data_IF_556938126502
#
_entry.id   IF_556938126502
#
_cell.length_a   1.000
_cell.length_b   1.000
_cell.length_c   1.000
_cell.angle_alpha   90.00
_cell.angle_beta   90.00
_cell.angle_gamma   90.00
#
_symmetry.space_group_name_H-M   'P 1'
#
loop_
_entity.id
_entity.type
_entity.pdbx_description
1 polymer ?
#
# COMPACT_ATOMS: atom_id res chain seq x y z
N UNK A 1 -45.17 -17.20 18.20
CA UNK A 1 -44.43 -16.52 16.87
C UNK A 1 -42.48 -17.03 17.13
N UNK A 2 -42.54 -18.30 17.13
CA UNK A 2 -41.35 -18.71 16.21
C UNK A 2 -41.47 -19.64 15.34
N UNK A 3 -42.51 -20.64 14.93
CA UNK A 3 -42.33 -21.51 14.13
C UNK A 3 -42.25 -21.29 12.56
N UNK A 4 -43.40 -19.85 12.20
CA UNK A 4 -43.29 -19.85 10.89
C UNK A 4 -41.92 -18.96 10.38
N UNK A 5 -41.02 -18.68 11.49
CA UNK A 5 -39.74 -17.81 10.79
C UNK A 5 -38.59 -19.01 10.66
N UNK A 6 -38.52 -20.35 11.29
CA UNK A 6 -38.01 -21.38 11.00
C UNK A 6 -38.08 -22.45 10.08
N UNK A 7 -39.77 -22.47 9.93
CA UNK A 7 -39.92 -23.07 8.42
C UNK A 7 -39.91 -21.70 6.96
N UNK A 8 -39.96 -20.58 7.59
CA UNK A 8 -39.43 -19.55 6.28
C UNK A 8 -37.77 -19.66 5.84
N UNK A 9 -36.98 -20.23 6.63
CA UNK A 9 -35.55 -19.93 7.25
C UNK A 9 -35.29 -21.26 6.24
N UNK A 10 -36.28 -22.81 6.61
CA UNK A 10 -36.15 -23.64 5.58
C UNK A 10 -36.13 -23.75 4.37
N UNK A 11 -37.42 -23.47 4.36
CA UNK A 11 -38.09 -23.60 2.95
C UNK A 11 -36.97 -22.33 2.05
N UNK A 12 -36.38 -21.21 2.26
CA UNK A 12 -35.54 -20.56 1.73
C UNK A 12 -34.15 -21.33 1.59
N UNK A 13 -33.45 -21.80 2.37
CA UNK A 13 -32.48 -22.81 1.96
C UNK A 13 -32.27 -24.26 1.23
N UNK A 14 -33.56 -24.26 1.35
CA UNK A 14 -34.10 -25.36 0.29
C UNK A 14 -34.23 -25.03 -1.20
N UNK A 15 -34.68 -23.81 -1.16
CA UNK A 15 -34.58 -23.11 -2.78
C UNK A 15 -33.44 -22.91 -3.21
N UNK A 16 -32.47 -22.24 -1.86
CA UNK A 16 -30.64 -21.89 -2.50
C UNK A 16 -30.30 -23.22 -3.16
N UNK A 17 -30.39 -23.88 -2.62
CA UNK A 17 -29.56 -25.54 -2.74
C UNK A 17 -30.23 -25.97 -4.13
N UNK A 18 -31.68 -25.38 -4.58
CA UNK A 18 -31.82 -25.91 -5.72
C UNK A 18 -31.16 -25.07 -6.82
N UNK A 19 -31.39 -23.86 -6.77
CA UNK A 19 -30.76 -23.02 -7.79
C UNK A 19 -28.91 -23.55 -8.03
N UNK A 20 -28.64 -23.61 -7.03
CA UNK A 20 -27.08 -24.43 -7.15
C UNK A 20 -26.68 -25.34 -7.80
N UNK A 21 -27.88 -25.97 -8.21
CA UNK A 21 -27.57 -27.27 -8.98
C UNK A 21 -27.31 -28.88 -8.41
N UNK A 22 -27.11 -28.53 -6.91
CA UNK A 22 -26.59 -29.27 -6.10
C UNK A 22 -27.71 -30.45 -5.75
N UNK A 23 -29.02 -30.92 -6.27
CA UNK A 23 -29.56 -32.02 -6.18
C UNK A 23 -29.20 -32.80 -7.24
N UNK A 24 -28.30 -33.77 -7.09
CA UNK A 24 -28.41 -34.89 -7.57
C UNK A 24 -27.49 -36.05 -6.17
N UNK A 25 -27.88 -36.51 -5.76
CA UNK A 25 -27.49 -37.59 -4.65
C UNK A 25 -26.20 -37.42 -4.01
N UNK A 26 -26.28 -36.63 -2.86
CA UNK A 26 -25.00 -36.62 -2.12
C UNK A 26 -25.66 -35.67 -0.81
N UNK A 27 -26.52 -35.30 -0.66
CA UNK A 27 -27.68 -34.17 0.62
C UNK A 27 -27.29 -35.09 2.05
N UNK A 28 -26.60 -35.45 2.13
CA UNK A 28 -26.43 -36.27 3.85
C UNK A 28 -25.64 -35.05 4.37
N UNK A 29 -26.11 -34.27 5.19
CA UNK A 29 -26.00 -33.33 6.52
C UNK A 29 -24.50 -32.74 6.31
N UNK A 30 -24.32 -31.70 5.44
CA UNK A 30 -23.41 -31.03 5.34
C UNK A 30 -23.84 -29.67 6.57
N UNK A 31 -23.36 -29.34 7.60
CA UNK A 31 -24.21 -27.63 7.66
C UNK A 31 -24.26 -26.60 7.05
N UNK A 32 -25.34 -25.66 7.29
CA UNK A 32 -25.37 -24.38 6.69
C UNK A 32 -24.16 -23.60 6.02
N UNK A 33 -23.36 -23.66 7.76
CA UNK A 33 -22.04 -22.77 7.56
C UNK A 33 -21.10 -23.50 6.38
N UNK A 34 -21.24 -24.77 6.74
CA UNK A 34 -20.50 -25.88 5.58
C UNK A 34 -20.72 -25.55 3.90
N UNK A 35 -21.89 -25.33 4.12
CA UNK A 35 -22.53 -25.36 2.33
C UNK A 35 -22.70 -24.18 1.78
N UNK A 36 -22.25 -22.68 2.80
CA UNK A 36 -22.30 -21.79 2.91
C UNK A 36 -20.77 -21.39 2.11
N UNK A 37 -19.81 -21.77 3.12
CA UNK A 37 -18.38 -21.88 3.20
C UNK A 37 -18.24 -22.42 1.57
N UNK A 38 -18.69 -23.76 1.61
CA UNK A 38 -18.03 -24.16 0.26
C UNK A 38 -18.70 -23.64 -0.94
N UNK A 39 -20.08 -23.05 -0.97
CA UNK A 39 -20.83 -21.88 -2.39
C UNK A 39 -19.46 -20.49 -2.22
N UNK A 40 -19.32 -20.26 -1.20
CA UNK A 40 -18.36 -19.31 -1.24
C UNK A 40 -16.66 -19.48 -2.07
N UNK A 41 -16.15 -20.83 -1.47
CA UNK A 41 -15.11 -21.36 -1.93
C UNK A 41 -15.27 -21.54 -3.86
N UNK A 42 -16.62 -21.88 -3.76
CA UNK A 42 -16.78 -22.25 -5.44
C UNK A 42 -16.88 -20.97 -6.17
N UNK A 43 -17.56 -19.96 -5.52
CA UNK A 43 -17.78 -18.21 -6.09
C UNK A 43 -16.38 -18.00 -6.42
N UNK A 44 -15.29 -18.33 -5.45
CA UNK A 44 -13.86 -18.00 -4.91
C UNK A 44 -13.10 -18.35 -6.45
N UNK A 45 -13.84 -19.50 -7.25
CA UNK A 45 -13.59 -20.01 -8.25
C UNK A 45 -13.96 -19.76 -9.77
N UNK A 46 -14.02 -18.12 -9.63
CA UNK A 46 -14.12 -17.53 -11.07
C UNK A 46 -13.03 -17.51 -11.63
N UNK A 47 -12.43 -18.39 -12.87
CA UNK A 47 -11.31 -18.74 -13.39
C UNK A 47 -11.16 -16.88 -13.88
N UNK A 48 -10.23 -16.68 -13.21
CA UNK A 48 -9.57 -15.33 -13.29
C UNK A 48 -8.79 -15.16 -14.98
N UNK A 49 -9.52 -14.03 -15.74
CA UNK A 49 -9.14 -14.80 -17.09
C UNK A 49 -7.40 -14.47 -17.70
N UNK A 50 -6.98 -15.25 -18.57
CA UNK A 50 -5.56 -15.74 -18.56
C UNK A 50 -5.18 -13.87 -18.75
N UNK A 51 -3.81 -13.32 -18.27
CA UNK A 51 -3.18 -12.22 -17.56
C UNK A 51 -3.39 -11.32 -19.29
N UNK A 52 -3.09 -12.25 -20.42
CA UNK A 52 -2.68 -11.35 -21.71
C UNK A 52 -4.35 -11.49 -22.09
N UNK A 53 -5.07 -11.45 -21.87
CA UNK A 53 -6.81 -10.84 -21.62
C UNK A 53 -7.28 -10.31 -20.57
N UNK A 54 -6.11 -9.76 -20.04
CA UNK A 54 -6.78 -8.80 -18.85
C UNK A 54 -7.34 -7.66 -19.84
N UNK A 55 -8.30 -6.58 -19.66
CA UNK A 55 -8.71 -5.69 -20.67
C UNK A 55 -7.81 -4.25 -19.88
N UNK A 56 -6.72 -4.56 -19.00
CA UNK A 56 -6.15 -3.84 -18.74
C UNK A 56 -5.09 -3.17 -19.46
N UNK A 57 -4.92 -1.61 -20.33
CA UNK A 57 -3.45 -1.10 -20.76
C UNK A 57 -2.84 -0.27 -20.21
N UNK A 58 -3.51 0.63 -19.22
CA UNK A 58 -3.00 1.79 -18.33
C UNK A 58 -2.83 0.96 -16.90
N UNK A 59 -1.47 1.09 -16.52
CA UNK A 59 -1.24 1.00 -15.01
C UNK A 59 -0.70 2.29 -14.37
N UNK A 60 -1.10 2.83 -13.15
CA UNK A 60 -0.92 3.58 -12.65
C UNK A 60 -0.14 3.10 -11.08
N UNK A 61 0.99 3.77 -10.96
CA UNK A 61 1.59 3.26 -9.30
C UNK A 61 1.86 4.51 -8.37
N UNK A 62 1.23 5.28 -7.60
CA UNK A 62 1.17 5.87 -6.46
C UNK A 62 1.71 5.73 -5.69
N UNK A 63 3.16 5.99 -5.04
CA UNK A 63 4.32 5.59 -4.20
C UNK A 63 4.11 6.03 -2.72
N UNK A 64 3.20 6.44 -2.04
CA UNK A 64 3.57 7.19 -0.59
C UNK A 64 4.93 6.66 0.48
N UNK A 65 4.75 7.06 1.50
CA UNK A 65 5.83 6.74 2.60
C UNK A 65 5.72 6.09 3.93
N UNK A 66 6.41 5.22 4.17
CA UNK A 66 6.45 5.28 5.72
C UNK A 66 5.04 5.09 6.31
N UNK A 67 4.55 3.98 6.39
CA UNK A 67 2.96 3.44 6.94
C UNK A 67 2.35 2.19 7.05
N UNK A 68 2.32 1.51 8.01
CA UNK A 68 1.80 0.47 8.37
C UNK A 68 1.05 0.14 7.91
N UNK A 69 0.48 -1.17 7.89
CA UNK A 69 -0.76 -1.87 7.54
C UNK A 69 -1.70 -1.04 8.80
N UNK A 70 -1.45 -1.80 9.76
CA UNK A 70 -1.79 -1.50 11.40
C UNK A 70 -2.20 -0.24 11.92
N UNK A 71 -1.36 0.58 11.08
CA UNK A 71 -0.77 2.07 11.19
C UNK A 71 -2.64 2.76 10.81
N UNK A 72 -2.63 2.28 9.97
CA UNK A 72 -3.91 2.87 8.80
C UNK A 72 -5.36 1.74 8.87
N UNK A 73 -4.90 0.60 8.73
CA UNK A 73 -6.26 -0.57 8.00
C UNK A 73 -6.18 -1.39 9.21
N UNK A 74 -5.85 -1.66 10.23
CA UNK A 74 -5.76 -2.85 11.45
C UNK A 74 -6.70 -3.18 11.86
N UNK A 75 -7.51 -1.63 11.98
CA UNK A 75 -9.43 -2.09 12.06
C UNK A 75 -9.94 -2.91 11.03
N UNK A 76 -9.87 -3.08 9.90
CA UNK A 76 -10.19 -3.47 8.82
C UNK A 76 -11.15 -5.13 8.89
N UNK A 77 -12.37 -5.48 8.96
CA UNK A 77 -12.70 -6.83 8.67
C UNK A 77 -11.98 -7.61 8.22
N UNK A 78 -11.73 -8.69 8.73
CA UNK A 78 -11.29 -9.97 8.09
C UNK A 78 -9.97 -9.77 7.79
N UNK A 79 -9.64 -8.74 7.56
CA UNK A 79 -7.75 -8.44 7.17
C UNK A 79 -7.08 -8.92 8.27
N UNK A 80 -5.96 -9.65 7.58
CA UNK A 80 -4.43 -9.96 8.62
C UNK A 80 -3.98 -8.40 9.34
N UNK A 81 -4.27 -8.14 9.67
CA UNK A 81 -3.79 -6.67 10.75
C UNK A 81 -4.75 -6.55 12.04
N UNK A 82 -3.83 -6.26 12.95
CA UNK A 82 -4.33 -5.65 14.58
C UNK A 82 -3.61 -4.49 15.21
N UNK A 83 -3.97 -3.58 15.69
CA UNK A 83 -3.51 -2.21 15.74
C UNK A 83 -3.81 -2.21 17.37
N UNK A 84 -5.63 -2.34 17.62
CA UNK A 84 -5.67 -2.17 19.51
C UNK A 84 -5.62 -3.11 20.28
N UNK A 85 -5.37 -2.84 21.81
CA UNK A 85 -5.41 -3.60 22.52
C UNK A 85 -4.04 -4.44 22.59
N UNK A 86 -3.09 -4.09 22.28
CA UNK A 86 -1.65 -4.81 21.71
C UNK A 86 -0.74 -3.68 23.07
N UNK A 87 -0.18 -4.46 23.68
CA UNK A 87 1.24 -4.28 24.70
C UNK A 87 2.40 -4.59 24.55
N UNK A 88 3.19 -3.56 24.28
CA UNK A 88 4.82 -3.82 24.41
C UNK A 88 5.44 -3.38 25.17
N UNK A 89 6.97 -3.80 25.57
CA UNK A 89 7.11 -3.38 26.59
C UNK A 89 8.59 -2.82 25.63
N UNK A 90 9.13 -1.53 26.80
CA UNK A 90 10.40 -0.58 26.55
C UNK A 90 11.58 -1.07 26.76
N UNK A 91 12.54 -0.27 26.45
CA UNK A 91 14.13 -0.59 27.02
C UNK A 91 14.19 -0.69 28.28
N UNK A 92 13.13 0.04 29.19
CA UNK A 92 13.15 0.13 30.38
C UNK A 92 12.28 -0.97 31.24
N UNK A 93 11.64 -1.85 30.57
CA UNK A 93 10.86 -2.65 30.83
C UNK A 93 9.69 -2.54 31.39
N UNK A 94 9.02 -1.50 30.65
CA UNK A 94 7.86 -0.29 30.92
C UNK A 94 6.69 -1.41 29.91
N UNK A 95 5.92 -1.63 30.01
CA UNK A 95 4.72 -2.03 29.60
C UNK A 95 3.82 -1.19 29.16
N UNK A 96 3.87 -0.88 27.47
CA UNK A 96 2.81 0.23 26.75
C UNK A 96 2.11 0.08 26.29
N UNK A 97 0.69 0.02 26.08
CA UNK A 97 -0.63 -0.12 24.98
C UNK A 97 -0.49 0.83 24.39
N UNK A 98 -0.88 -0.17 22.73
CA UNK A 98 -1.21 0.59 21.44
C UNK A 98 -2.48 2.25 21.96
N UNK A 99 -2.27 2.77 20.94
CA UNK A 99 -2.83 3.90 21.39
C UNK A 99 -3.58 4.90 20.12
N UNK A 100 -5.08 5.62 20.02
CA UNK A 100 -5.81 5.80 18.87
C UNK A 100 -4.70 7.33 19.42
N UNK A 101 -4.21 7.79 17.27
CA UNK A 101 -3.40 8.90 17.48
C UNK A 101 -3.93 10.24 17.05
N UNK A 102 -5.36 10.15 16.76
CA UNK A 102 -5.93 11.34 17.03
C UNK A 102 -5.96 11.75 18.31
N UNK A 103 -6.54 13.23 18.55
CA UNK A 103 -6.74 14.08 17.65
C UNK A 103 -4.90 14.72 16.43
N UNK A 104 -3.92 14.03 16.88
CA UNK A 104 -2.36 14.06 16.27
C UNK A 104 -2.57 13.51 14.90
N UNK A 105 -2.10 14.12 13.81
CA UNK A 105 -2.51 13.84 12.40
C UNK A 105 -0.85 14.07 12.12
N UNK A 106 0.57 14.35 13.12
CA UNK A 106 1.67 14.51 12.55
C UNK A 106 2.60 13.91 13.50
N UNK A 107 2.50 13.74 14.63
CA UNK A 107 2.86 13.18 15.77
C UNK A 107 4.26 14.24 16.29
N UNK A 108 3.90 15.75 16.20
CA UNK A 108 5.00 16.33 16.50
C UNK A 108 5.44 16.06 18.11
N UNK A 109 6.69 16.21 18.06
CA UNK A 109 7.47 16.08 19.39
C UNK A 109 8.09 14.55 19.69
N UNK A 110 7.25 13.66 19.03
CA UNK A 110 7.35 12.05 18.84
C UNK A 110 9.21 11.90 18.22
N UNK A 111 10.18 11.01 18.38
CA UNK A 111 10.86 10.78 17.81
C UNK A 111 10.21 9.83 15.71
N UNK A 112 10.95 10.29 15.04
CA UNK A 112 10.41 9.47 13.34
C UNK A 112 11.03 7.98 14.00
N UNK A 113 9.76 7.11 14.09
CA UNK A 113 9.80 4.93 14.41
C UNK A 113 10.92 4.98 13.12
N UNK A 114 11.26 4.49 14.04
CA UNK A 114 13.31 3.46 13.46
C UNK A 114 12.43 3.16 12.10
N UNK A 115 12.75 3.17 11.13
CA UNK A 115 12.59 2.22 9.88
C UNK A 115 13.97 2.03 9.52
N UNK A 116 15.18 1.92 10.17
CA UNK A 116 16.57 1.06 9.63
C UNK A 116 16.83 -0.13 9.35
N UNK A 117 17.75 -0.51 8.67
CA UNK A 117 18.09 -2.20 8.77
C UNK A 117 17.93 -2.77 9.89
N UNK A 118 18.53 -1.96 10.91
CA UNK A 118 19.13 -3.09 12.14
C UNK A 118 17.71 -2.83 12.55
N UNK A 119 16.81 -1.00 12.84
CA UNK A 119 15.57 -0.92 13.23
C UNK A 119 14.87 -2.33 13.68
N UNK A 120 14.31 -2.16 12.02
CA UNK A 120 13.58 -3.40 11.43
C UNK A 120 13.50 -4.64 12.09
N UNK A 121 14.93 -5.57 12.50
CA UNK A 121 14.89 -6.51 12.75
C UNK A 121 15.04 -6.36 14.19
N UNK A 122 15.04 -5.10 14.80
CA UNK A 122 14.99 -5.31 15.94
C UNK A 122 13.56 -5.66 16.60
N UNK A 123 12.48 -4.68 16.38
CA UNK A 123 11.16 -4.69 15.90
C UNK A 123 10.51 -5.96 16.14
N UNK A 124 10.89 -6.74 14.72
CA UNK A 124 10.53 -8.25 14.27
C UNK A 124 10.65 -9.20 15.39
N UNK A 125 12.26 -8.72 16.22
CA UNK A 125 12.46 -9.70 17.19
C UNK A 125 12.37 -11.47 16.64
N UNK A 126 12.76 -11.58 15.70
CA UNK A 126 12.72 -13.27 15.31
C UNK A 126 11.51 -13.52 14.89
N UNK A 127 11.12 -12.97 14.59
CA UNK A 127 8.95 -13.09 14.28
C UNK A 127 8.36 -13.16 15.52
N UNK A 128 8.93 -12.58 17.01
CA UNK A 128 7.72 -12.50 17.51
C UNK A 128 7.35 -11.32 17.65
N UNK A 129 7.69 -10.10 16.83
CA UNK A 129 6.92 -9.04 16.67
C UNK A 129 6.90 -8.37 17.81
N UNK A 130 7.54 -7.83 18.74
CA UNK A 130 7.08 -7.02 20.06
C UNK A 130 8.79 -6.26 20.39
N UNK A 131 9.32 -6.10 19.43
CA UNK A 131 10.70 -5.23 19.72
C UNK A 131 10.43 -3.96 19.10
N UNK A 132 8.72 -3.45 19.00
CA UNK A 132 8.90 -1.46 18.75
C UNK A 132 9.12 -0.62 18.91
N UNK A 133 9.11 -1.13 20.56
CA UNK A 133 9.71 0.41 21.40
C UNK A 133 11.15 -0.08 22.04
N UNK A 134 11.59 -1.23 21.25
CA UNK A 134 13.18 -1.37 21.91
C UNK A 134 13.89 -0.95 20.47
N UNK A 135 13.44 -0.47 19.62
CA UNK A 135 14.69 0.06 18.17
C UNK A 135 14.87 1.33 18.34
N UNK A 136 16.04 1.65 18.31
CA UNK A 136 16.94 3.02 18.37
C UNK A 136 15.88 4.00 19.86
N UNK A 137 15.23 5.30 19.29
CA UNK A 137 14.98 6.32 20.09
C UNK A 137 13.35 5.70 19.85
N UNK A 138 12.83 5.07 19.22
CA UNK A 138 11.10 4.40 19.49
C UNK A 138 10.05 4.86 21.18
N UNK A 139 9.36 6.01 20.59
CA UNK A 139 8.34 5.66 21.65
C UNK A 139 7.40 5.23 20.97
N UNK A 140 6.20 5.29 22.22
CA UNK A 140 4.63 5.31 21.90
C UNK A 140 4.21 5.57 20.67
N UNK A 141 4.61 6.52 19.73
CA UNK A 141 4.65 6.69 18.68
C UNK A 141 4.46 5.51 17.58
N UNK A 142 5.76 4.66 17.98
CA UNK A 142 5.76 3.23 16.44
C UNK A 142 4.60 2.51 16.86
N UNK A 143 3.98 2.66 17.89
CA UNK A 143 2.67 1.86 18.38
C UNK A 143 1.08 2.32 18.44
N UNK A 144 1.48 3.38 17.62
CA UNK A 144 0.21 4.55 17.68
C UNK A 144 -0.64 4.08 16.50
N UNK A 145 -1.85 4.39 16.31
CA UNK A 145 -2.28 4.14 14.96
C UNK A 145 -3.71 4.60 14.61
N UNK A 146 -4.26 5.27 13.39
CA UNK A 146 -5.63 5.26 12.91
C UNK A 146 -6.72 4.88 13.46
N UNK A 147 -7.91 4.79 13.89
CA UNK A 147 -8.77 4.13 13.86
C UNK A 147 -9.49 4.43 12.78
N UNK A 148 -10.76 3.63 12.38
CA UNK A 148 -12.11 3.92 11.24
C UNK A 148 -12.54 5.15 11.86
N UNK A 149 -12.54 5.81 10.63
CA UNK A 149 -13.14 6.99 10.29
C UNK A 149 -12.45 8.18 10.78
N UNK A 150 -10.89 8.44 11.28
CA UNK A 150 -10.14 8.87 11.52
C UNK A 150 -9.21 9.68 10.25
N UNK A 151 -9.14 9.14 9.42
CA UNK A 151 -8.61 9.28 7.96
C UNK A 151 -9.93 8.71 6.65
N UNK A 152 -9.45 10.45 5.98
CA UNK A 152 -10.39 10.40 4.55
C UNK A 152 -10.46 9.47 3.74
N UNK A 153 -9.32 9.33 2.85
CA UNK A 153 -9.22 8.58 1.01
C UNK A 153 -9.07 7.37 1.48
N UNK A 154 -7.50 6.95 2.67
CA UNK A 154 -6.81 5.66 1.97
C UNK A 154 -8.17 4.97 2.94
N UNK A 155 -8.77 4.98 4.16
CA UNK A 155 -9.97 4.13 4.68
C UNK A 155 -11.25 3.73 3.54
N UNK A 156 -11.84 4.93 2.80
CA UNK A 156 -12.87 4.73 2.18
C UNK A 156 -12.65 4.38 0.63
N UNK A 157 -11.25 4.36 0.09
CA UNK A 157 -10.46 3.27 -0.85
C UNK A 157 -10.40 1.83 -0.30
N UNK A 158 -10.12 2.31 1.21
CA UNK A 158 -9.83 0.39 1.04
C UNK A 158 -11.32 0.10 1.44
N UNK A 159 -12.14 0.42 1.44
CA UNK A 159 -13.64 0.05 1.97
C UNK A 159 -14.26 -0.23 0.36
N UNK A 160 -13.70 0.27 -0.80
CA UNK A 160 -14.73 0.56 -1.78
C UNK A 160 -13.67 -0.39 -2.96
N UNK A 161 -12.30 -0.81 -2.43
CA UNK A 161 -11.39 -1.26 -3.44
C UNK A 161 -11.09 -2.17 -3.13
N UNK A 162 -9.77 -3.25 -3.75
CA UNK A 162 -9.15 -4.17 -3.42
C UNK A 162 -8.12 -3.96 -2.19
N UNK A 163 -8.05 -4.44 -1.08
CA UNK A 163 -6.76 -3.98 -0.33
C UNK A 163 -5.89 -5.33 0.10
N UNK A 164 -5.29 -5.18 -0.15
CA UNK A 164 -3.90 -6.09 0.06
C UNK A 164 -2.93 -6.10 1.49
N UNK A 165 -3.84 -6.92 2.46
CA UNK A 165 -3.61 -7.43 3.72
C UNK A 165 -2.66 -8.08 4.06
N UNK A 166 -2.05 -8.71 3.05
CA UNK A 166 -0.35 -9.82 3.11
C UNK A 166 0.46 -9.29 1.88
N UNK A 167 0.30 -7.43 1.60
CA UNK A 167 1.60 -7.20 0.60
C UNK A 167 3.03 -6.48 2.12
N UNK A 168 4.11 -7.01 1.57
CA UNK A 168 5.03 -6.21 2.36
C UNK A 168 6.49 -5.87 1.60
N UNK A 169 7.26 -4.92 2.02
CA UNK A 169 7.93 -4.43 1.63
C UNK A 169 9.38 -5.12 1.18
N UNK A 170 9.89 -4.72 0.14
CA UNK A 170 11.14 -5.76 -0.44
C UNK A 170 12.06 -6.22 1.13
N UNK A 171 12.55 -4.85 1.56
CA UNK A 171 13.56 -5.12 2.52
C UNK A 171 12.53 -4.51 3.62
N UNK A 172 12.98 -4.90 4.86
CA UNK A 172 12.72 -4.44 6.19
C UNK A 172 14.29 -3.53 6.48
N UNK A 173 13.88 -2.03 6.40
CA UNK A 173 14.55 -1.32 6.16
C UNK A 173 13.89 0.01 5.42
N UNK A 174 14.88 1.18 5.09
CA UNK A 174 14.18 2.34 4.53
C UNK A 174 13.96 2.25 3.56
N UNK A 175 13.70 3.79 3.24
CA UNK A 175 12.78 4.22 1.62
C UNK A 175 13.60 3.99 0.28
N UNK A 176 14.90 4.53 0.18
CA UNK A 176 15.22 3.85 -0.84
C UNK A 176 15.93 2.33 -1.76
N UNK A 177 16.04 1.98 -0.55
CA UNK A 177 15.89 0.32 -0.99
C UNK A 177 14.39 -0.31 -1.33
N UNK A 178 13.70 0.01 -0.64
CA UNK A 178 12.66 -0.50 -1.26
C UNK A 178 11.82 0.32 -2.67
N UNK A 179 12.16 1.63 -2.68
CA UNK A 179 11.85 2.08 -4.16
C UNK A 179 12.84 1.27 -5.30
N UNK A 180 14.75 1.17 -5.08
CA UNK A 180 14.83 0.47 -5.54
C UNK A 180 13.90 -0.45 -5.99
N UNK A 181 13.96 -1.67 -4.99
CA UNK A 181 13.02 -2.96 -5.25
C UNK A 181 12.51 -3.00 -6.01
N UNK A 182 11.38 -1.65 -5.66
CA UNK A 182 10.12 -1.81 -6.85
C UNK A 182 10.44 -1.62 -8.03
N UNK A 183 11.63 -0.60 -8.73
CA UNK A 183 11.77 -0.82 -9.79
C UNK A 183 12.72 -1.54 -10.62
N UNK A 184 14.23 -1.71 -9.88
CA UNK A 184 14.90 -2.90 -10.33
C UNK A 184 14.72 -4.18 -9.80
N UNK A 185 14.11 -4.65 -9.04
CA UNK A 185 14.09 -5.92 -8.20
C UNK A 185 15.30 -6.18 -6.98
N UNK A 186 15.86 -5.38 -7.22
CA UNK A 186 17.02 -5.57 -6.03
C UNK A 186 17.62 -4.27 -5.26
N UNK A 187 18.28 -3.67 -4.36
CA UNK A 187 18.68 -2.71 -4.14
C UNK A 187 20.30 -1.77 -3.91
N UNK A 188 20.69 -3.21 -4.97
CA UNK A 188 22.48 -2.95 -5.53
C UNK A 188 23.12 -2.86 -4.12
N UNK A 189 22.93 -3.96 -3.26
CA UNK A 189 23.27 -3.98 -1.91
C UNK A 189 23.49 -2.89 -0.80
N UNK A 190 22.63 -2.03 -1.02
CA UNK A 190 21.88 -0.84 -0.28
C UNK A 190 20.85 -1.24 0.82
N UNK A 191 21.01 -0.79 2.08
CA UNK A 191 20.48 -0.77 3.20
C UNK A 191 19.28 -0.29 3.42
N UNK A 192 20.00 1.34 3.24
CA UNK A 192 19.80 2.69 3.86
C UNK A 192 19.41 3.29 2.70
N UNK A 193 19.28 4.81 3.17
CA UNK A 193 18.63 5.75 2.04
C UNK A 193 20.25 6.27 1.29
N UNK A 194 21.10 5.61 1.21
CA UNK A 194 22.07 6.04 0.09
C UNK A 194 22.39 6.28 -1.32
N UNK A 195 22.74 7.21 -1.62
CA UNK A 195 22.82 7.86 -2.87
C UNK A 195 23.83 6.69 -4.00
N UNK A 196 23.65 6.45 -4.87
CA UNK A 196 24.23 5.65 -5.92
C UNK A 196 25.90 6.16 -5.47
N UNK A 197 26.71 5.16 -5.80
CA UNK A 197 27.63 5.37 -5.14
C UNK A 197 28.40 5.68 -6.77
N UNK A 198 29.18 6.98 -6.90
CA UNK A 198 29.79 7.57 -8.05
C UNK A 198 30.89 6.72 -8.64
N UNK A 199 31.44 6.03 -7.87
CA UNK A 199 32.88 4.86 -8.21
C UNK A 199 31.83 3.14 -8.30
N UNK A 200 31.81 2.62 -9.09
CA UNK A 200 32.27 2.52 -10.36
C UNK A 200 30.95 3.44 -11.37
N UNK A 201 29.59 3.56 -11.01
CA UNK A 201 28.48 4.15 -11.37
C UNK A 201 28.74 5.46 -11.78
N UNK A 202 29.21 6.19 -12.54
CA UNK A 202 29.55 7.78 -12.95
C UNK A 202 28.02 8.37 -13.33
N UNK A 203 27.11 7.41 -13.71
CA UNK A 203 25.97 8.17 -13.71
C UNK A 203 24.66 7.72 -12.72
N UNK A 204 24.82 7.38 -11.92
CA UNK A 204 23.37 6.25 -11.07
C UNK A 204 23.42 5.37 -11.31
N UNK A 205 22.54 4.43 -10.79
CA UNK A 205 22.81 3.13 -9.94
C UNK A 205 22.47 2.32 -12.10
N UNK A 206 23.42 1.17 -12.34
CA UNK A 206 23.05 0.36 -13.86
C UNK A 206 21.35 0.10 -13.89
N UNK A 207 21.03 1.20 -15.04
CA UNK A 207 19.56 0.76 -15.34
C UNK A 207 18.75 -0.62 -16.28
N UNK A 208 18.72 -1.50 -14.62
CA UNK A 208 18.09 -2.79 -15.16
C UNK A 208 16.92 -2.16 -14.39
N UNK A 209 16.44 -1.14 -14.57
CA UNK A 209 14.93 -1.06 -14.00
C UNK A 209 13.63 -1.56 -14.87
N UNK A 210 12.66 -1.46 -14.32
CA UNK A 210 11.52 -2.00 -15.14
C UNK A 210 10.98 -0.91 -16.37
N UNK A 211 11.80 0.39 -15.86
CA UNK A 211 11.36 1.11 -17.28
C UNK A 211 12.38 0.55 -18.70
N UNK A 212 13.42 0.27 -18.23
CA UNK A 212 14.42 0.01 -19.04
C UNK A 212 14.22 -1.21 -19.90
N UNK A 213 13.19 -1.95 -19.27
CA UNK A 213 12.72 -3.02 -19.85
C UNK A 213 11.32 -2.56 -20.74
N UNK A 214 10.77 -2.07 -20.05
CA UNK A 214 9.35 -1.01 -21.01
C UNK A 214 10.27 -0.32 -22.22
N UNK A 215 11.30 0.69 -21.93
CA UNK A 215 11.65 0.87 -23.24
C UNK A 215 12.21 -0.20 -24.32
N UNK A 216 12.81 -1.50 -23.94
CA UNK A 216 13.26 -1.92 -24.75
C UNK A 216 12.09 -2.73 -25.23
N UNK A 217 10.93 -3.08 -24.95
CA UNK A 217 9.67 -3.70 -25.45
C UNK A 217 8.86 -2.47 -26.15
N UNK A 218 8.96 -1.11 -26.33
CA UNK A 218 8.61 -0.14 -26.84
C UNK A 218 6.90 0.25 -26.35
N UNK A 219 7.21 -0.30 -25.36
CA UNK A 219 5.90 0.02 -24.37
C UNK A 219 5.90 1.43 -23.44
N UNK A 220 5.13 2.53 -23.79
CA UNK A 220 4.92 4.41 -23.25
C UNK A 220 5.23 3.66 -21.70
N UNK A 221 5.95 4.67 -21.12
CA UNK A 221 5.98 4.54 -19.75
C UNK A 221 6.43 6.07 -19.12
N UNK A 222 6.12 6.46 -17.98
CA UNK A 222 6.96 7.99 -17.31
C UNK A 222 6.51 7.81 -15.97
N UNK A 223 7.75 8.11 -15.37
CA UNK A 223 7.65 9.06 -14.05
C UNK A 223 6.69 10.26 -13.36
N UNK A 224 6.46 10.09 -12.76
CA UNK A 224 5.56 11.95 -12.52
C UNK A 224 5.95 12.08 -10.91
N UNK A 225 6.51 13.04 -10.94
CA UNK A 225 6.77 13.79 -9.26
C UNK A 225 7.02 15.21 -9.27
N UNK A 226 6.32 15.39 -8.18
CA UNK A 226 5.93 16.37 -7.38
C UNK A 226 7.51 17.54 -7.15
N UNK A 227 7.72 17.29 -6.53
CA UNK A 227 9.32 18.05 -6.21
C UNK A 227 10.81 17.27 -6.62
N UNK A 228 10.72 16.12 -5.66
CA UNK A 228 12.31 15.76 -6.00
C UNK A 228 12.13 14.11 -6.92
N UNK A 229 12.95 13.89 -7.92
CA UNK A 229 12.47 13.20 -8.62
C UNK A 229 13.61 12.15 -8.71
N UNK A 230 13.05 10.62 -7.74
CA UNK A 230 13.67 9.19 -7.31
C UNK A 230 14.01 8.76 -9.33
N UNK A 231 13.88 9.14 -9.75
CA UNK A 231 14.40 8.69 -11.10
C UNK A 231 15.55 9.25 -11.46
N UNK A 232 16.56 9.98 -10.60
CA UNK A 232 17.42 10.36 -11.07
C UNK A 232 18.39 9.57 -10.35
N UNK A 233 18.35 8.62 -9.72
CA UNK A 233 19.24 7.84 -9.05
C UNK A 233 19.56 6.78 -10.00
N UNK A 234 19.01 6.42 -11.68
CA UNK A 234 19.55 5.58 -12.53
C UNK A 234 19.72 6.83 -13.68
N UNK A 235 20.49 7.93 -12.93
CA UNK A 235 20.96 8.90 -14.12
C UNK A 235 20.29 9.69 -14.44
N UNK A 236 20.89 10.58 -15.70
CA UNK A 236 20.51 12.08 -16.66
C UNK A 236 19.13 11.73 -17.22
N UNK A 237 19.20 10.43 -18.12
CA UNK A 237 18.03 9.80 -19.09
C UNK A 237 16.99 9.46 -18.25
N UNK A 238 16.97 8.84 -17.07
CA UNK A 238 15.61 8.52 -16.27
C UNK A 238 15.33 9.92 -16.39
N UNK A 239 15.93 10.70 -15.37
CA UNK A 239 15.55 12.22 -15.15
C UNK A 239 14.58 12.46 -16.61
N UNK A 240 15.79 12.97 -17.40
CA UNK A 240 14.73 13.64 -18.54
C UNK A 240 13.49 12.96 -18.95
N UNK A 241 13.41 11.89 -18.90
CA UNK A 241 12.35 10.88 -19.15
C UNK A 241 11.05 11.02 -18.41
N UNK A 242 11.33 11.48 -17.37
CA UNK A 242 10.32 12.53 -16.30
C UNK A 242 9.19 13.39 -16.27
N UNK A 243 8.35 13.70 -16.03
CA UNK A 243 7.45 14.43 -15.83
C UNK A 243 6.93 15.10 -14.76
N UNK A 244 6.47 16.22 -14.47
CA UNK A 244 5.98 17.28 -13.39
C UNK A 244 4.52 16.38 -13.08
N UNK A 245 3.82 16.18 -11.72
CA UNK A 245 2.98 15.93 -11.39
C UNK A 245 1.55 16.65 -12.06
N UNK A 246 1.94 18.07 -12.78
CA UNK A 246 0.32 18.80 -13.19
C UNK A 246 0.66 17.82 -14.95
N UNK A 247 1.66 17.62 -15.52
CA UNK A 247 1.90 16.80 -16.47
C UNK A 247 0.93 15.30 -16.86
N UNK A 248 0.93 14.90 -15.55
CA UNK A 248 0.12 13.72 -14.93
C UNK A 248 -1.24 13.88 -15.26
N UNK A 249 -1.62 14.93 -14.43
CA UNK A 249 -3.08 15.57 -14.34
C UNK A 249 -3.67 16.26 -16.12
N UNK A 250 -3.04 16.24 -16.69
CA UNK A 250 -2.89 17.17 -18.03
C UNK A 250 -2.94 15.99 -18.83
N UNK A 251 -2.35 14.65 -18.88
CA UNK A 251 -2.46 13.28 -19.27
C UNK A 251 -4.01 12.94 -18.81
N UNK A 252 -4.35 12.84 -17.43
CA UNK A 252 -5.25 12.05 -17.22
C UNK A 252 -6.67 12.62 -17.90
N UNK A 253 -6.59 13.70 -17.45
CA UNK A 253 -7.75 14.94 -18.72
C UNK A 253 -7.61 14.73 -19.94
N UNK A 254 -7.00 14.57 -20.58
CA UNK A 254 -7.06 14.22 -22.16
C UNK A 254 -6.51 12.87 -22.43
N UNK A 255 -6.64 11.40 -21.83
CA UNK A 255 -6.77 10.43 -22.05
C UNK A 255 -5.80 9.84 -23.05
N UNK A 256 -4.29 10.60 -22.73
CA UNK A 256 -3.01 10.28 -23.00
C UNK A 256 -2.05 10.01 -21.89
N UNK A 257 -2.21 9.24 -21.02
CA UNK A 257 -1.30 8.96 -20.07
C UNK A 257 -0.90 7.18 -20.67
N UNK A 258 0.95 7.65 -20.60
CA UNK A 258 1.31 6.10 -20.76
C UNK A 258 1.19 5.13 -20.46
N UNK A 259 1.63 3.93 -21.18
CA UNK A 259 0.74 2.68 -20.20
C UNK A 259 1.28 1.93 -18.96
N UNK A 260 2.56 2.96 -18.65
CA UNK A 260 2.43 2.18 -17.26
C UNK A 260 3.34 3.66 -16.52
N UNK A 261 2.70 4.50 -15.77
CA UNK A 261 2.96 5.25 -15.11
C UNK A 261 3.32 5.30 -13.33
N UNK A 262 4.24 5.71 -13.36
CA UNK A 262 4.61 5.94 -11.70
C UNK A 262 4.77 7.40 -11.42
N UNK A 263 3.89 7.88 -9.79
CA UNK A 263 3.76 8.99 -9.30
C UNK A 263 4.43 9.15 -8.15
N UNK A 264 5.01 10.16 -7.85
CA UNK A 264 6.28 10.18 -6.14
C UNK A 264 5.46 11.21 -5.97
N UNK A 265 4.91 11.55 -4.43
CA UNK A 265 4.01 12.42 -3.93
C UNK A 265 5.39 13.75 -3.75
N UNK A 266 4.98 14.96 -3.06
CA UNK A 266 5.98 16.05 -2.20
C UNK A 266 7.07 15.28 -1.04
N UNK A 267 8.14 15.59 -1.43
CA UNK A 267 8.73 14.84 -0.19
C UNK A 267 9.19 16.20 0.57
N UNK A 268 8.48 17.57 0.48
CA UNK A 268 9.41 18.74 0.89
C UNK A 268 10.49 18.63 0.63
N UNK A 269 11.14 18.28 -0.25
CA UNK A 269 12.00 17.97 -0.53
C UNK A 269 13.48 18.98 -0.17
N UNK A 270 12.73 20.50 -0.58
CA UNK A 270 13.47 21.99 -0.29
C UNK A 270 13.28 22.83 1.08
N UNK A 271 12.70 22.22 2.31
CA UNK A 271 12.33 22.67 3.44
C UNK A 271 12.17 21.20 4.59
N UNK A 272 12.54 19.90 4.30
CA UNK A 272 12.99 18.77 4.56
C UNK A 272 11.00 18.45 5.79
N UNK A 273 11.00 17.57 5.96
CA UNK A 273 9.76 17.34 6.31
C UNK A 273 9.13 17.15 7.78
N UNK A 274 10.07 18.21 8.40
CA UNK A 274 9.76 18.87 9.66
C UNK A 274 8.70 19.70 10.14
N UNK A 275 8.48 20.60 8.77
CA UNK A 275 7.65 21.67 9.15
C UNK A 275 6.18 20.96 8.95
N UNK A 276 6.28 19.64 8.52
CA UNK A 276 4.55 18.31 8.35
C UNK A 276 4.24 19.54 6.75
N UNK A 277 5.01 19.25 5.56
CA UNK A 277 4.61 20.14 4.38
C UNK A 277 4.33 18.89 3.45
N UNK A 278 5.24 18.22 3.56
CA UNK A 278 5.47 16.74 2.70
C UNK A 278 4.06 15.81 2.79
N UNK A 279 3.88 15.34 1.58
CA UNK A 279 2.37 14.97 0.82
C UNK A 279 2.51 13.49 0.67
N UNK A 280 3.75 12.91 1.05
CA UNK A 280 4.26 11.16 1.35
C UNK A 280 3.86 10.76 2.27
N UNK A 281 3.41 11.19 3.45
CA UNK A 281 3.00 10.63 4.84
C UNK A 281 3.90 10.47 5.12
N UNK A 282 5.57 10.37 5.07
CA UNK A 282 6.48 10.26 6.14
C UNK A 282 6.23 11.18 7.31
N UNK A 283 6.99 10.71 8.61
CA UNK A 283 6.85 11.67 9.64
C UNK A 283 8.15 12.72 9.51
N UNK A 284 7.52 13.48 10.09
CA UNK A 284 6.23 14.31 10.64
C UNK A 284 5.24 14.93 9.91
N UNK A 285 5.27 14.89 8.38
CA UNK A 285 3.97 15.03 7.61
C UNK A 285 2.89 15.28 8.18
N UNK A 286 1.99 15.99 7.89
CA UNK A 286 0.89 16.00 7.79
C UNK A 286 -0.08 15.18 7.28
N UNK A 287 0.03 13.90 8.01
CA UNK A 287 -0.96 12.51 7.10
C UNK A 287 -2.11 13.09 6.15
N UNK A 288 -3.07 13.93 6.70
CA UNK A 288 -4.01 15.09 5.83
C UNK A 288 -3.65 15.57 4.39
N UNK A 289 -2.50 15.79 4.41
CA UNK A 289 -1.57 16.56 3.28
C UNK A 289 -1.45 15.28 2.33
N UNK A 290 -0.94 14.31 2.80
CA UNK A 290 -0.75 12.79 1.68
C UNK A 290 -1.97 11.91 1.08
N UNK A 291 -3.27 11.99 2.02
CA UNK A 291 -4.46 11.91 2.00
C UNK A 291 -4.94 12.67 1.26
N UNK A 292 -5.16 13.58 0.61
CA UNK A 292 -5.43 15.04 0.00
C UNK A 292 -4.81 14.89 -1.56
N UNK A 293 -3.38 14.35 -1.68
CA UNK A 293 -2.82 13.44 -2.29
C UNK A 293 -3.19 12.75 -3.54
N UNK A 294 -2.79 12.13 -2.56
CA UNK A 294 -3.62 10.30 -3.06
C UNK A 294 -5.33 10.30 -3.29
N UNK A 295 -6.01 11.46 -2.74
CA UNK A 295 -7.86 11.74 -3.42
C UNK A 295 -7.09 12.22 -4.66
N UNK A 296 -6.41 13.80 -5.01
CA UNK A 296 -5.85 14.17 -6.08
C UNK A 296 -5.83 12.96 -7.87
N UNK A 297 -4.72 12.31 -7.48
CA UNK A 297 -4.07 10.91 -7.84
C UNK A 297 -5.09 10.49 -8.39
N UNK A 298 -5.95 9.86 -7.69
CA UNK A 298 -6.98 8.70 -7.63
C UNK A 298 -8.11 9.13 -8.47
N UNK A 299 -8.40 10.46 -8.09
CA UNK A 299 -10.11 11.42 -8.67
C UNK A 299 -9.34 11.47 -10.05
N UNK A 300 -8.02 12.14 -9.97
CA UNK A 300 -7.75 12.36 -11.60
C UNK A 300 -7.67 11.45 -12.70
N UNK A 301 -7.33 10.60 -12.39
CA UNK A 301 -7.28 8.83 -12.79
C UNK A 301 -8.48 8.28 -13.41
N UNK A 302 -9.66 8.26 -12.12
CA UNK A 302 -11.19 7.85 -12.17
C UNK A 302 -11.61 9.09 -13.62
N UNK A 303 -11.39 9.92 -13.02
CA UNK A 303 -12.02 11.15 -14.09
C UNK A 303 -11.48 10.39 -16.18
N UNK A 304 -10.19 9.87 -15.88
CA UNK A 304 -9.42 9.86 -17.18
C UNK A 304 -10.49 9.28 -18.30
N UNK A 305 -10.67 9.37 -19.38
CA UNK A 305 -10.82 8.39 -20.69
C UNK A 305 -10.60 7.06 -20.56
N UNK A 306 -9.06 6.68 -19.76
CA UNK A 306 -8.02 5.58 -19.72
C UNK A 306 -8.63 4.33 -18.43
N UNK A 307 -9.70 5.45 -17.36
CA UNK A 307 -9.92 4.59 -16.34
C UNK A 307 -10.65 3.23 -16.70
N UNK A 308 -11.71 3.22 -17.52
CA UNK A 308 -12.06 1.65 -18.28
C UNK A 308 -11.00 0.49 -17.84
N UNK A 309 -10.28 0.77 -18.37
CA UNK A 309 -9.08 0.33 -19.10
C UNK A 309 -8.04 0.37 -18.05
N UNK A 310 -8.02 0.75 -16.78
CA UNK A 310 -7.15 1.43 -16.07
C UNK A 310 -7.34 0.47 -14.88
N UNK A 311 -5.91 0.30 -13.96
CA UNK A 311 -5.50 -0.13 -12.98
C UNK A 311 -4.91 0.74 -12.65
N UNK A 312 -5.14 1.24 -11.34
CA UNK A 312 -4.51 2.18 -10.10
C UNK A 312 -4.05 1.39 -8.79
N UNK A 313 -2.80 1.22 -8.65
CA UNK A 313 -2.36 0.66 -6.92
C UNK A 313 -1.35 1.73 -6.67
N UNK A 314 -1.85 2.28 -5.03
CA UNK A 314 -1.65 2.82 -4.22
C UNK A 314 -0.92 2.22 -3.33
N UNK A 315 0.66 2.41 -3.09
CA UNK A 315 1.59 1.98 -2.29
C UNK A 315 1.43 2.95 -1.03
N UNK A 316 1.21 2.58 -0.13
CA UNK A 316 1.87 3.01 1.13
C UNK A 316 2.80 2.33 1.08
N UNK A 317 3.94 2.87 1.02
CA UNK A 317 5.82 2.19 0.99
C UNK A 317 6.08 1.86 2.39
N UNK A 318 6.56 0.76 3.05
CA UNK A 318 6.21 0.78 3.90
C UNK A 318 8.09 0.35 4.33
N UNK A 319 8.46 1.03 5.22
CA UNK A 319 9.79 0.50 6.41
C UNK A 319 9.83 0.41 7.52
#
# INVERSE_FOLDING_TARGET
MHEDELLRRREFLQRTAMTAGLATSLATVLPADTLVAEAARHQRRRFLPAPRNIPVDTIVVLMMENRSFDHYLGWMPDADGHQAGLHYTDKDGVVHGTQRLTPDFQGCGHPDPDHSWDGGRTQFDGGACDGFLRSGDNDVFSISYYAEGDLGFIQDAAKTFTTFDRFHCSLMGSTLPNREYMWAGESYGNRDNALPPQTPHTTGFPDNTLFAALDKAGVSNRYFFNDVPVSALWGVDRLQGSGSIAEYYERCASGTLPRVSYIDPNFAGSVGEGPGLSGDEHPHGDVRAGQAFMADVVHAFMGSPQFKRGALFTDASRS
#
